data_IF_587400353477
#
_entry.id   IF_587400353477
#
_cell.length_a   1.000
_cell.length_b   1.000
_cell.length_c   1.000
_cell.angle_alpha   90.00
_cell.angle_beta   90.00
_cell.angle_gamma   90.00
#
_symmetry.space_group_name_H-M   'P 1'
#
loop_
_entity.id
_entity.type
_entity.pdbx_description
1 polymer ?
#
# COMPACT_ATOMS: atom_id res chain seq x y z
N UNK A 1 17.59 26.10 15.81
CA UNK A 1 17.00 24.56 15.74
C UNK A 1 15.70 24.54 15.80
N UNK A 2 14.76 24.56 15.11
CA UNK A 2 13.33 24.69 14.75
C UNK A 2 13.31 23.10 15.21
N UNK A 3 12.47 23.15 16.57
CA UNK A 3 12.21 21.76 17.39
C UNK A 3 10.66 21.44 17.23
N UNK A 4 9.96 22.33 16.53
CA UNK A 4 8.28 22.69 17.27
C UNK A 4 7.28 22.35 15.83
N UNK A 5 7.65 21.77 14.16
CA UNK A 5 6.99 21.68 13.66
C UNK A 5 6.28 20.01 13.24
N UNK A 6 6.30 19.80 14.46
CA UNK A 6 5.71 17.88 14.05
C UNK A 6 4.30 18.11 14.08
N UNK A 7 3.54 17.85 13.33
CA UNK A 7 2.36 17.63 12.29
C UNK A 7 1.47 16.38 13.01
N UNK A 8 0.47 16.39 13.26
CA UNK A 8 -0.32 14.99 13.68
C UNK A 8 -1.15 15.03 12.45
N UNK A 9 -1.43 13.30 12.01
CA UNK A 9 -2.80 13.41 11.62
C UNK A 9 -3.48 12.00 12.17
N UNK A 10 -4.70 12.01 12.32
CA UNK A 10 -5.14 11.12 12.48
C UNK A 10 -5.70 9.60 11.45
N UNK A 11 -5.31 8.48 11.53
CA UNK A 11 -5.37 7.46 10.37
C UNK A 11 -6.99 7.36 10.11
N UNK A 12 -7.19 7.15 9.34
CA UNK A 12 -9.19 6.47 9.08
C UNK A 12 -9.11 5.06 9.33
N UNK A 13 -10.39 5.37 9.83
CA UNK A 13 -10.76 3.59 10.01
C UNK A 13 -10.93 2.82 8.87
N UNK A 14 -10.38 1.49 9.35
CA UNK A 14 -10.55 0.46 8.20
C UNK A 14 -9.02 0.48 6.99
N UNK A 15 -7.92 1.17 7.33
CA UNK A 15 -6.73 0.98 7.19
C UNK A 15 -6.52 -0.28 7.51
N UNK A 16 -5.53 -1.19 6.70
CA UNK A 16 -4.90 -2.60 7.64
C UNK A 16 -3.72 -2.16 8.72
N UNK A 17 -3.18 -2.53 9.61
CA UNK A 17 -2.22 -2.27 10.01
C UNK A 17 -1.29 -2.89 9.73
N UNK A 18 -1.02 -3.44 8.79
CA UNK A 18 0.62 -3.81 8.42
C UNK A 18 0.31 -2.61 6.83
N UNK A 19 -0.68 -2.00 6.36
CA UNK A 19 -0.02 -0.42 5.62
C UNK A 19 0.01 0.26 6.24
N UNK A 20 0.09 0.49 8.08
CA UNK A 20 0.83 1.71 8.80
C UNK A 20 1.74 1.70 8.86
N UNK A 21 2.19 0.30 9.33
CA UNK A 21 3.87 0.17 9.63
C UNK A 21 4.62 0.12 8.18
N UNK A 22 4.14 -0.40 7.13
CA UNK A 22 4.87 0.56 5.71
C UNK A 22 5.26 1.41 5.28
N UNK A 23 4.06 2.73 5.78
CA UNK A 23 4.06 3.75 5.70
C UNK A 23 4.93 4.22 6.29
N UNK A 24 4.89 4.03 8.06
CA UNK A 24 5.41 4.58 9.20
C UNK A 24 7.32 3.95 8.45
N UNK A 25 7.26 3.06 7.94
CA UNK A 25 8.94 3.05 7.67
C UNK A 25 9.15 3.52 6.30
N UNK A 26 8.78 3.38 5.44
CA UNK A 26 8.89 4.32 3.89
C UNK A 26 9.00 5.72 3.82
N UNK A 27 7.76 6.19 4.72
CA UNK A 27 8.08 7.74 5.18
C UNK A 27 8.64 8.45 6.62
N UNK A 28 9.30 7.75 7.59
CA UNK A 28 9.85 7.71 8.88
C UNK A 28 9.16 8.75 9.36
N UNK A 29 7.91 8.60 9.53
CA UNK A 29 6.74 9.13 10.99
C UNK A 29 6.42 7.68 12.12
N UNK A 30 6.48 8.90 13.15
CA UNK A 30 6.13 7.97 14.35
C UNK A 30 4.33 7.33 14.35
N UNK A 31 3.86 6.27 14.92
CA UNK A 31 2.84 5.83 15.13
C UNK A 31 2.27 5.77 16.33
N UNK A 32 1.28 6.21 17.00
CA UNK A 32 0.64 5.95 18.52
C UNK A 32 -0.71 6.02 18.44
N UNK A 33 -1.41 5.31 19.08
CA UNK A 33 -2.58 5.27 19.30
C UNK A 33 -2.79 6.25 20.94
N UNK A 34 -3.70 7.41 20.43
CA UNK A 34 -4.61 8.38 21.25
C UNK A 34 -5.43 7.80 21.84
N UNK A 35 -6.38 8.61 23.07
CA UNK A 35 -7.91 8.44 23.34
C UNK A 35 -8.29 10.03 23.18
N UNK A 36 -9.52 9.61 22.17
CA UNK A 36 -10.34 10.80 22.47
C UNK A 36 -10.73 11.39 23.92
N UNK A 37 -10.40 12.62 24.57
CA UNK A 37 -11.19 12.59 25.56
C UNK A 37 -12.49 12.85 26.10
N UNK A 38 -13.41 13.54 24.55
CA UNK A 38 -14.66 13.67 24.85
C UNK A 38 -15.57 11.79 24.43
N UNK A 39 -15.00 10.80 23.72
CA UNK A 39 -15.83 9.92 23.46
C UNK A 39 -15.31 8.79 23.44
N UNK A 40 -14.28 8.98 24.27
CA UNK A 40 -13.81 7.48 25.75
C UNK A 40 -13.17 6.35 24.20
N UNK A 41 -12.47 6.78 23.06
CA UNK A 41 -12.25 5.76 21.82
C UNK A 41 -10.93 6.05 21.40
N UNK A 42 -10.01 5.21 21.55
CA UNK A 42 -8.78 4.89 20.80
C UNK A 42 -8.83 5.09 19.46
N UNK A 43 -7.67 5.75 18.86
CA UNK A 43 -7.65 6.24 17.57
C UNK A 43 -6.17 6.35 17.39
N UNK A 44 -5.88 5.92 15.70
CA UNK A 44 -4.64 5.37 15.76
C UNK A 44 -4.32 7.15 14.55
N UNK A 45 -2.98 7.42 15.37
CA UNK A 45 -2.00 8.63 14.58
C UNK A 45 -0.79 8.59 14.03
N UNK A 46 -0.40 9.02 12.89
CA UNK A 46 0.41 9.53 12.30
C UNK A 46 1.17 10.92 12.96
N UNK A 47 2.68 11.35 13.33
CA UNK A 47 3.45 12.17 13.56
C UNK A 47 4.66 12.36 12.58
N UNK A 48 4.99 13.48 12.31
CA UNK A 48 6.35 13.79 11.84
C UNK A 48 6.08 15.12 11.01
N UNK A 49 7.48 15.73 10.59
CA UNK A 49 7.61 16.88 10.29
C UNK A 49 6.27 16.68 8.88
N UNK A 50 6.02 18.31 8.48
CA UNK A 50 5.08 18.27 7.33
C UNK A 50 5.37 17.51 6.28
N UNK A 51 6.29 17.44 5.47
CA UNK A 51 6.88 16.95 4.18
C UNK A 51 6.61 15.50 4.70
N UNK A 52 6.91 14.77 5.59
CA UNK A 52 6.95 13.60 6.09
C UNK A 52 5.53 13.01 5.95
N UNK A 53 4.59 13.99 6.67
CA UNK A 53 2.82 13.59 6.53
C UNK A 53 2.34 13.63 5.58
N UNK A 54 2.73 14.45 4.43
CA UNK A 54 2.38 14.66 3.15
C UNK A 54 2.31 13.40 2.61
N UNK A 55 3.87 12.97 2.94
CA UNK A 55 4.30 11.55 2.13
C UNK A 55 3.45 10.65 2.45
N UNK A 56 3.23 10.85 4.04
CA UNK A 56 2.60 9.15 4.40
C UNK A 56 0.71 9.64 4.35
N UNK A 57 0.37 10.28 3.90
CA UNK A 57 -0.90 10.06 3.54
C UNK A 57 -1.65 10.04 2.19
N UNK A 58 -0.33 10.24 1.00
CA UNK A 58 0.17 10.03 -0.36
C UNK A 58 0.28 8.17 0.00
N UNK A 59 1.19 7.42 0.59
CA UNK A 59 1.59 6.11 0.88
C UNK A 59 0.14 5.19 1.30
N UNK A 60 -0.57 6.48 2.30
CA UNK A 60 -1.15 5.67 2.93
C UNK A 60 -2.65 4.98 1.95
N UNK A 61 -2.89 5.97 1.09
CA UNK A 61 -4.02 5.78 -0.16
C UNK A 61 -3.08 4.36 -0.62
N UNK A 62 -1.86 5.06 -0.97
CA UNK A 62 -1.30 4.05 -2.43
C UNK A 62 -1.19 2.90 -2.11
N UNK A 63 -0.34 2.59 -0.93
CA UNK A 63 -0.31 1.03 -0.07
C UNK A 63 -1.67 0.25 0.22
N UNK A 64 -3.02 0.85 0.28
CA UNK A 64 -4.31 0.98 0.80
C UNK A 64 -4.88 0.06 -0.88
N UNK A 65 -4.47 1.00 -1.62
CA UNK A 65 -5.26 0.73 -3.19
C UNK A 65 -4.61 -0.68 -3.35
N UNK A 66 -3.04 -0.37 -3.82
CA UNK A 66 -2.40 -1.79 -4.21
C UNK A 66 -2.41 -3.13 -3.54
N UNK A 67 -2.74 -2.84 -1.99
CA UNK A 67 -2.86 -3.91 -0.70
C UNK A 67 -4.32 -4.91 -1.57
N UNK A 68 -5.62 -4.03 -1.51
CA UNK A 68 -6.94 -4.53 -2.47
C UNK A 68 -6.80 -5.07 -3.62
N UNK A 69 -5.89 -4.11 -4.64
CA UNK A 69 -6.04 -4.89 -6.16
C UNK A 69 -5.53 -6.08 -5.95
N UNK A 70 -4.13 -6.37 -5.07
CA UNK A 70 -3.80 -7.62 -5.04
C UNK A 70 -4.12 -8.99 -4.62
N UNK A 71 -4.92 -7.95 -3.58
CA UNK A 71 -5.67 -9.41 -2.93
C UNK A 71 -6.72 -9.49 -3.70
N UNK A 72 -7.60 -9.24 -4.84
CA UNK A 72 -8.49 -9.14 -5.40
C UNK A 72 -8.03 -10.09 -6.51
N UNK A 73 -6.78 -9.79 -7.06
CA UNK A 73 -5.95 -10.75 -8.24
C UNK A 73 -5.67 -12.03 -7.80
N UNK A 74 -4.69 -11.96 -6.60
CA UNK A 74 -4.67 -13.16 -5.91
C UNK A 74 -5.81 -14.23 -5.59
N UNK A 75 -7.14 -13.78 -5.17
CA UNK A 75 -8.36 -14.14 -4.99
C UNK A 75 -8.77 -14.92 -6.52
N UNK A 76 -8.46 -14.60 -7.61
CA UNK A 76 -9.25 -15.00 -8.97
C UNK A 76 -7.83 -16.19 -9.68
N UNK A 77 -6.92 -15.53 -9.25
CA UNK A 77 -6.16 -16.70 -9.31
C UNK A 77 -5.98 -17.91 -8.55
N UNK A 78 -6.00 -17.96 -7.04
CA UNK A 78 -6.70 -19.03 -6.82
C UNK A 78 -7.75 -19.95 -7.05
N UNK A 79 -8.96 -18.74 -7.57
CA UNK A 79 -9.81 -19.54 -7.94
C UNK A 79 -9.63 -20.33 -9.68
N UNK A 80 -9.26 -19.79 -10.44
CA UNK A 80 -9.46 -20.05 -11.88
C UNK A 80 -7.85 -21.01 -11.47
N UNK A 81 -7.07 -21.06 -10.99
CA UNK A 81 -5.88 -22.17 -10.60
C UNK A 81 -4.45 -21.30 -11.49
N UNK A 82 -4.60 -19.92 -11.92
CA UNK A 82 -3.77 -19.05 -13.11
C UNK A 82 -2.89 -18.53 -12.05
N UNK A 83 -1.83 -18.35 -12.20
CA UNK A 83 -0.78 -17.12 -11.76
C UNK A 83 -1.11 -16.00 -12.81
N UNK A 84 -1.23 -14.91 -11.60
CA UNK A 84 -0.85 -13.82 -12.64
C UNK A 84 0.33 -12.93 -12.21
N UNK A 85 0.97 -12.57 -13.64
CA UNK A 85 2.12 -11.85 -13.45
C UNK A 85 2.14 -10.45 -13.49
N UNK A 86 2.29 -9.63 -12.49
CA UNK A 86 2.13 -7.99 -12.33
C UNK A 86 3.31 -7.56 -12.53
N UNK A 87 3.08 -6.31 -13.79
CA UNK A 87 4.68 -5.31 -14.01
C UNK A 87 3.72 -4.21 -14.33
N UNK A 88 5.06 -2.98 -13.81
CA UNK A 88 4.68 -1.55 -13.70
C UNK A 88 5.88 -1.43 -14.22
N UNK A 89 5.84 0.34 -15.36
CA UNK A 89 6.87 0.92 -15.71
C UNK A 89 7.39 1.99 -14.16
N UNK A 90 6.41 2.26 -13.18
CA UNK A 90 6.49 3.14 -12.28
C UNK A 90 7.46 2.42 -10.97
N UNK A 91 8.93 3.21 -11.00
CA UNK A 91 9.65 2.04 -10.27
C UNK A 91 9.03 2.31 -8.29
N UNK A 92 8.24 3.44 -8.11
CA UNK A 92 7.37 3.69 -6.69
C UNK A 92 6.47 2.18 -6.51
N UNK A 93 5.72 2.75 -7.93
CA UNK A 93 4.75 1.10 -7.78
C UNK A 93 5.17 -0.11 -7.32
N UNK A 94 6.10 -0.43 -8.49
CA UNK A 94 6.67 -1.83 -8.28
C UNK A 94 7.64 -2.43 -6.88
N UNK A 95 8.12 -1.12 -6.31
CA UNK A 95 8.43 -1.41 -5.16
C UNK A 95 7.36 -1.36 -4.20
N UNK A 96 6.57 -0.65 -4.27
CA UNK A 96 5.27 -0.99 -3.20
C UNK A 96 4.62 -2.47 -3.66
N UNK A 97 4.17 -2.76 -4.89
CA UNK A 97 4.07 -4.31 -5.16
C UNK A 97 4.70 -4.79 -4.80
N UNK A 98 5.91 -4.93 -4.79
CA UNK A 98 7.07 -6.13 -4.12
C UNK A 98 6.73 -6.10 -2.51
N UNK A 99 6.15 -4.96 -2.14
CA UNK A 99 6.81 -5.39 -0.79
C UNK A 99 4.61 -5.88 -0.16
N UNK A 100 4.15 -4.93 -0.71
CA UNK A 100 2.15 -5.35 -0.46
C UNK A 100 2.08 -6.74 -0.85
N UNK A 101 2.61 -7.28 -1.98
CA UNK A 101 2.10 -9.00 -2.18
C UNK A 101 2.99 -9.90 -0.93
N UNK A 102 3.73 -9.40 0.00
CA UNK A 102 3.99 -10.01 1.28
C UNK A 102 2.36 -10.22 2.02
N UNK A 103 2.70 -9.66 2.26
CA UNK A 103 1.13 -8.65 3.12
C UNK A 103 -0.49 -9.41 2.78
N UNK A 104 -0.14 -9.83 2.04
CA UNK A 104 -1.45 -10.56 1.01
C UNK A 104 -1.75 -12.29 1.65
N UNK A 105 -3.18 -12.72 1.87
CA UNK A 105 -2.93 -14.22 1.65
C UNK A 105 -3.09 -14.28 -0.11
N UNK A 106 -2.96 -15.69 -0.38
CA UNK A 106 -2.86 -16.44 -1.47
C UNK A 106 -1.95 -15.85 -2.05
N UNK A 107 -0.88 -15.15 -1.69
CA UNK A 107 0.28 -14.71 -2.64
C UNK A 107 0.86 -15.34 -3.47
N UNK A 108 0.72 -16.93 -3.43
CA UNK A 108 1.26 -18.17 -4.28
C UNK A 108 0.79 -17.93 -5.53
N UNK A 109 -0.25 -17.47 -5.85
CA UNK A 109 -0.91 -17.24 -7.25
C UNK A 109 -1.11 -15.71 -8.50
N UNK A 110 0.15 -14.24 -7.44
CA UNK A 110 0.69 -13.50 -8.06
C UNK A 110 2.24 -13.53 -7.93
N UNK A 111 2.84 -12.83 -9.20
CA UNK A 111 4.00 -13.15 -9.46
C UNK A 111 4.61 -11.57 -9.65
N UNK A 112 5.50 -10.59 -8.93
CA UNK A 112 5.81 -9.21 -8.99
C UNK A 112 7.19 -9.61 -10.20
N UNK A 113 6.66 -8.85 -11.34
CA UNK A 113 7.88 -9.18 -12.65
C UNK A 113 8.48 -8.34 -12.33
N UNK A 114 10.05 -8.13 -12.52
CA UNK A 114 11.08 -7.04 -12.46
C UNK A 114 11.28 -6.62 -14.17
N UNK A 115 11.05 -7.23 -15.18
CA UNK A 115 10.96 -6.95 -16.46
C UNK A 115 9.33 -7.18 -16.87
N UNK A 116 9.37 -7.19 -18.38
CA UNK A 116 8.14 -6.77 -18.55
C UNK A 116 7.48 -8.44 -19.32
N UNK A 117 6.90 -8.85 -19.12
CA UNK A 117 6.02 -10.32 -19.50
C UNK A 117 5.75 -10.52 -21.42
N UNK A 118 6.46 -11.22 -21.85
CA UNK A 118 6.32 -11.25 -23.37
C UNK A 118 5.63 -12.21 -23.90
N UNK A 119 4.80 -12.75 -22.68
CA UNK A 119 3.57 -13.86 -23.58
C UNK A 119 2.66 -13.92 -22.30
N UNK A 120 1.33 -13.97 -23.05
CA UNK A 120 0.23 -14.27 -21.84
C UNK A 120 -0.77 -13.02 -22.15
N UNK A 121 -2.19 -13.54 -22.40
CA UNK A 121 -3.34 -12.22 -22.26
C UNK A 121 -2.61 -10.73 -21.32
N UNK A 122 -3.01 -9.76 -21.82
CA UNK A 122 -2.44 -8.36 -21.36
C UNK A 122 -3.61 -7.46 -20.57
N UNK A 123 -3.99 -7.02 -19.36
CA UNK A 123 -5.00 -6.16 -18.92
C UNK A 123 -4.52 -5.39 -18.64
N UNK A 124 -4.84 -3.90 -18.61
CA UNK A 124 -4.33 -2.89 -17.44
C UNK A 124 -5.36 -2.10 -16.79
N UNK A 125 -4.71 -2.23 -15.78
CA UNK A 125 -5.21 -1.55 -14.24
C UNK A 125 -4.63 -0.12 -13.80
N UNK A 126 -5.62 0.47 -13.19
CA UNK A 126 -4.79 1.85 -13.16
C UNK A 126 -5.12 2.06 -11.37
N UNK A 127 -3.91 2.05 -10.74
CA UNK A 127 -3.63 2.36 -9.30
C UNK A 127 -3.55 3.68 -8.85
N UNK A 128 -4.03 4.54 -8.52
CA UNK A 128 -4.22 5.75 -8.24
C UNK A 128 -3.46 6.85 -8.92
N UNK A 129 -3.58 6.56 -10.46
CA UNK A 129 -3.21 7.14 -12.00
C UNK A 129 -2.12 6.51 -12.64
N UNK A 130 -1.30 5.27 -11.92
CA UNK A 130 -0.27 4.46 -12.32
C UNK A 130 -0.92 3.42 -12.97
N UNK A 131 -0.10 3.18 -13.70
CA UNK A 131 -0.78 1.72 -14.47
C UNK A 131 0.13 0.60 -14.11
N UNK A 132 -1.02 -0.73 -13.88
CA UNK A 132 -0.14 -1.38 -14.00
C UNK A 132 -0.84 -2.79 -14.94
N UNK A 133 0.33 -4.00 -15.58
CA UNK A 133 -0.23 -4.55 -15.89
C UNK A 133 -0.79 -5.85 -15.80
N UNK A 134 -1.42 -7.06 -15.91
CA UNK A 134 -1.26 -8.38 -15.39
C UNK A 134 -1.45 -9.25 -16.75
N UNK A 135 -0.51 -9.79 -16.68
CA UNK A 135 -0.39 -10.56 -17.72
C UNK A 135 -0.52 -12.33 -16.62
N UNK A 136 -1.93 -13.04 -17.60
CA UNK A 136 -2.24 -14.84 -17.70
C UNK A 136 -1.83 -15.54 -18.27
#
# INVERSE_FOLDING_TARGET
MEKDNIVEIPIPPGVPQSVIFRVMETCGVDYQIKKDPILDKEYPVLSGYPEQIENAKRYLKLFTEVKLALRDIALLGRRYKTMAKIYTEDEELRYILSIASQDIANRDWIEVCEEKPTDGECETLEICGKKVYIYV
#
